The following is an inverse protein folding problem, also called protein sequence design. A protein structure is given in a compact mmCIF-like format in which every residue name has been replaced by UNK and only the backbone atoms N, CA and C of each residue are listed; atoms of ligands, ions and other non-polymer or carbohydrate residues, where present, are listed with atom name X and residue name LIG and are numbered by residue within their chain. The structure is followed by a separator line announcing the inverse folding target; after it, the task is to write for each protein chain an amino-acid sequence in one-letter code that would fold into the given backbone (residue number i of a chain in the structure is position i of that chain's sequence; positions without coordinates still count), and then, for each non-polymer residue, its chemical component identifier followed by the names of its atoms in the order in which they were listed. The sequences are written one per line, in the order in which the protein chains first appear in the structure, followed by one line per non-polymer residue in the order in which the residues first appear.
data_IF_763987204581
#
_entry.id   IF_763987204581
#
_cell.length_a   1.000
_cell.length_b   1.000
_cell.length_c   1.000
_cell.angle_alpha   90.00
_cell.angle_beta   90.00
_cell.angle_gamma   90.00
#
_symmetry.space_group_name_H-M   'P 1'
#
loop_
_entity.id
_entity.type
_entity.pdbx_description
1 polymer ?
#
# COMPACT_ATOMS: atom_id res chain seq x y z
N UNK A 1 -8.06 45.45 44.10
CA UNK A 1 -9.42 44.64 43.53
C UNK A 1 -8.83 43.31 43.09
N UNK A 2 -10.39 42.77 43.21
CA UNK A 2 -10.35 41.27 43.66
C UNK A 2 -10.84 40.47 42.32
N UNK A 3 -9.76 38.81 42.83
CA UNK A 3 -10.44 37.35 42.10
C UNK A 3 -11.52 37.60 40.45
N UNK A 4 -11.59 36.08 40.20
CA UNK A 4 -11.32 34.80 40.67
C UNK A 4 -10.37 34.04 39.54
N UNK A 5 -9.49 32.80 39.93
CA UNK A 5 -9.49 31.98 39.62
C UNK A 5 -10.85 31.30 38.32
N UNK A 6 -10.65 30.48 37.29
CA UNK A 6 -11.19 29.22 37.10
C UNK A 6 -10.29 27.80 36.75
N UNK A 7 -10.39 26.91 37.26
CA UNK A 7 -9.46 25.45 36.74
C UNK A 7 -10.98 24.81 35.85
N UNK A 8 -10.23 23.62 35.60
CA UNK A 8 -10.70 22.62 34.78
C UNK A 8 -10.88 22.56 33.26
N UNK A 9 -10.58 21.59 32.52
CA UNK A 9 -11.10 20.13 32.67
C UNK A 9 -10.32 19.22 31.65
N UNK A 10 -9.88 18.20 31.73
CA UNK A 10 -9.98 17.17 31.03
C UNK A 10 -10.97 16.74 30.11
N UNK A 11 -11.14 16.32 28.72
CA UNK A 11 -12.27 15.31 28.15
C UNK A 11 -11.43 14.53 27.34
N UNK A 12 -11.87 13.62 28.11
CA UNK A 12 -11.54 11.68 28.24
C UNK A 12 -12.11 11.26 26.37
N UNK A 13 -11.05 10.29 25.98
CA UNK A 13 -11.63 9.03 25.71
C UNK A 13 -13.02 8.74 24.74
N UNK A 14 -12.93 8.83 23.51
CA UNK A 14 -13.85 8.15 22.94
C UNK A 14 -13.08 6.80 22.62
N UNK A 15 -13.44 5.44 23.66
CA UNK A 15 -12.87 4.22 23.37
C UNK A 15 -14.39 3.91 23.10
N UNK A 16 -14.28 3.28 21.62
CA UNK A 16 -15.17 2.46 20.88
C UNK A 16 -14.88 1.38 21.29
N UNK A 17 -16.10 1.07 22.28
CA UNK A 17 -16.46 0.14 22.76
C UNK A 17 -16.93 -1.54 21.73
N UNK A 18 -16.19 -2.30 21.44
CA UNK A 18 -17.35 -3.67 20.65
C UNK A 18 -18.37 -3.92 21.26
N UNK A 19 -19.38 -4.24 20.55
CA UNK A 19 -20.31 -5.05 21.28
C UNK A 19 -20.09 -6.51 21.97
N UNK A 20 -20.78 -6.98 22.93
CA UNK A 20 -20.34 -7.82 23.48
C UNK A 20 -20.95 -9.33 22.96
N UNK A 21 -19.67 -10.42 22.66
CA UNK A 21 -20.04 -11.55 22.58
C UNK A 21 -19.68 -12.24 23.89
N UNK A 22 -20.92 -12.65 24.80
CA UNK A 22 -21.03 -13.47 25.95
C UNK A 22 -21.16 -14.79 25.46
N UNK A 23 -19.84 -15.68 25.70
CA UNK A 23 -20.29 -17.23 25.73
C UNK A 23 -19.32 -17.72 26.53
N UNK A 24 -19.66 -18.59 27.44
CA UNK A 24 -19.45 -19.49 28.62
C UNK A 24 -17.98 -19.92 28.38
N UNK A 25 -17.27 -19.77 29.85
CA UNK A 25 -17.25 -20.75 30.93
C UNK A 25 -15.62 -21.60 30.52
N UNK A 26 -14.99 -21.74 31.43
CA UNK A 26 -14.11 -22.57 32.13
C UNK A 26 -12.25 -22.90 31.24
N UNK A 27 -11.22 -22.08 32.09
CA UNK A 27 -10.01 -23.23 31.60
C UNK A 27 -8.68 -22.10 31.56
N UNK A 28 -7.98 -22.12 32.65
CA UNK A 28 -6.54 -21.60 32.66
C UNK A 28 -5.95 -21.70 31.86
N UNK A 29 -4.39 -20.77 31.79
CA UNK A 29 -4.05 -20.02 32.86
C UNK A 29 -3.55 -18.72 31.96
N UNK A 30 -2.70 -17.92 32.53
CA UNK A 30 -1.69 -16.38 32.47
C UNK A 30 -0.33 -16.91 31.35
N UNK A 31 -1.01 -16.72 30.28
CA UNK A 31 0.45 -16.12 29.08
C UNK A 31 0.30 -15.05 28.20
N UNK A 32 0.00 -13.74 29.68
CA UNK A 32 -0.05 -12.54 28.69
C UNK A 32 1.17 -12.03 28.01
N UNK A 33 2.14 -12.25 27.44
CA UNK A 33 2.96 -11.54 26.72
C UNK A 33 3.02 -12.46 24.98
N UNK A 34 2.91 -10.99 24.56
CA UNK A 34 3.53 -10.61 23.37
C UNK A 34 2.87 -11.18 22.21
N UNK A 35 2.02 -11.03 21.62
CA UNK A 35 1.35 -10.42 20.07
C UNK A 35 1.00 -8.80 19.65
N UNK A 36 1.84 -7.84 20.19
CA UNK A 36 1.97 -6.45 19.40
C UNK A 36 2.39 -7.19 18.37
N UNK A 37 1.40 -7.30 18.02
CA UNK A 37 1.61 -7.21 15.84
C UNK A 37 1.77 -5.63 15.49
N UNK A 38 2.97 -5.14 15.13
CA UNK A 38 3.01 -4.11 15.09
C UNK A 38 2.19 -3.63 13.68
N UNK A 39 1.04 -3.19 14.28
CA UNK A 39 0.18 -2.32 13.48
C UNK A 39 1.23 -1.12 12.77
N UNK A 40 1.57 -1.28 11.68
CA UNK A 40 2.82 -0.36 10.73
C UNK A 40 1.40 0.25 10.27
N UNK A 41 1.07 1.54 10.98
CA UNK A 41 0.20 2.58 10.83
C UNK A 41 0.51 3.13 9.17
N UNK A 42 0.66 2.23 7.69
CA UNK A 42 1.15 2.74 6.72
C UNK A 42 0.53 3.87 6.59
N UNK A 43 0.60 5.31 6.54
CA UNK A 43 0.61 6.14 5.68
C UNK A 43 -0.03 5.63 4.36
N UNK A 44 -1.15 6.58 3.46
CA UNK A 44 -1.42 5.82 2.92
C UNK A 44 -0.67 7.78 1.72
N UNK A 45 0.21 6.94 0.64
CA UNK A 45 1.18 7.89 -0.40
C UNK A 45 0.32 8.76 -0.96
N UNK A 46 0.57 10.02 -0.88
CA UNK A 46 -0.63 11.60 -1.08
C UNK A 46 -0.31 11.68 -2.18
N UNK A 47 1.40 11.79 -2.89
CA UNK A 47 1.48 12.44 -3.80
C UNK A 47 2.07 11.61 -4.56
N UNK A 48 2.17 11.84 -5.95
CA UNK A 48 2.30 11.16 -7.29
C UNK A 48 4.12 10.32 -6.72
N UNK A 49 4.94 11.46 -6.26
CA UNK A 49 6.45 10.54 -5.96
C UNK A 49 6.32 9.51 -5.05
N UNK A 50 5.59 10.15 -4.14
CA UNK A 50 5.03 8.93 -3.05
C UNK A 50 4.71 7.03 -3.61
N UNK A 51 3.78 7.58 -4.32
CA UNK A 51 3.04 6.58 -5.17
C UNK A 51 3.80 6.04 -6.26
N UNK A 52 4.72 6.77 -7.06
CA UNK A 52 5.60 6.60 -7.85
C UNK A 52 6.90 5.12 -7.02
N UNK A 53 7.16 5.66 -6.04
CA UNK A 53 8.03 4.89 -5.28
C UNK A 53 7.77 3.61 -4.56
N UNK A 54 6.33 3.86 -4.02
CA UNK A 54 5.67 2.69 -3.64
C UNK A 54 5.38 1.71 -5.05
N UNK A 55 5.13 2.19 -6.03
CA UNK A 55 4.85 1.52 -7.21
C UNK A 55 6.30 0.26 -7.39
N UNK A 56 7.86 1.79 -7.40
CA UNK A 56 9.01 0.74 -8.04
C UNK A 56 9.46 -0.20 -6.97
N UNK A 57 8.95 0.21 -5.45
CA UNK A 57 9.05 -0.68 -4.59
C UNK A 57 8.37 -2.36 -4.92
N UNK A 58 7.71 -2.10 -5.25
CA UNK A 58 6.21 -3.28 -5.35
C UNK A 58 6.67 -3.91 -6.76
N UNK A 59 7.60 -3.48 -7.63
CA UNK A 59 7.72 -3.99 -9.02
C UNK A 59 9.38 -4.59 -8.71
N UNK A 60 9.90 -4.09 -7.78
CA UNK A 60 11.50 -4.47 -7.32
C UNK A 60 11.13 -5.87 -6.41
N UNK A 61 10.50 -5.75 -5.74
CA UNK A 61 10.27 -6.72 -4.96
C UNK A 61 9.58 -7.68 -5.69
N UNK A 62 8.39 -7.67 -6.35
CA UNK A 62 7.83 -8.98 -6.93
C UNK A 62 8.55 -8.94 -8.37
N UNK A 63 9.41 -8.45 -8.96
CA UNK A 63 9.81 -8.79 -10.38
C UNK A 63 8.42 -7.99 -11.27
N UNK A 64 8.92 -8.68 -12.30
CA UNK A 64 7.60 -8.17 -13.51
C UNK A 64 6.38 -9.02 -13.26
N UNK A 65 5.49 -7.73 -12.99
CA UNK A 65 4.33 -7.89 -12.40
C UNK A 65 2.81 -7.38 -13.61
N UNK A 66 1.76 -7.97 -13.64
CA UNK A 66 0.59 -7.48 -14.22
C UNK A 66 0.23 -6.19 -14.33
N UNK A 67 -0.10 -5.26 -14.69
CA UNK A 67 -0.34 -3.86 -14.10
C UNK A 67 -1.65 -3.92 -13.19
N UNK A 68 -2.69 -5.01 -13.27
CA UNK A 68 -3.61 -5.34 -12.33
C UNK A 68 -3.30 -5.52 -11.12
N UNK A 69 -1.84 -6.36 -11.04
CA UNK A 69 -1.21 -6.57 -9.84
C UNK A 69 -0.67 -5.46 -9.39
N UNK A 70 -0.02 -4.89 -9.59
CA UNK A 70 0.53 -4.00 -8.80
C UNK A 70 -0.40 -3.10 -8.50
N UNK A 71 -1.73 -2.83 -8.53
CA UNK A 71 -2.96 -2.15 -7.49
C UNK A 71 -3.86 -2.84 -6.75
N UNK A 72 -3.64 -4.51 -7.23
CA UNK A 72 -3.94 -5.35 -6.05
C UNK A 72 -3.02 -4.90 -4.79
N UNK A 73 -1.60 -5.38 -5.06
CA UNK A 73 -0.88 -5.37 -3.77
C UNK A 73 -0.36 -3.67 -3.32
N UNK A 74 -0.87 -2.69 -4.21
CA UNK A 74 -0.92 -1.40 -3.21
C UNK A 74 -1.82 -1.54 -2.28
N UNK A 75 -3.15 -1.75 -3.31
CA UNK A 75 -4.34 -1.73 -1.70
C UNK A 75 -4.32 -2.55 -0.80
N UNK A 76 -3.19 -3.61 -0.87
CA UNK A 76 -2.59 -5.25 0.11
C UNK A 76 -2.26 -4.35 1.42
N UNK A 77 -1.13 -3.36 1.00
CA UNK A 77 -0.10 -2.45 1.72
C UNK A 77 -0.76 -1.26 2.36
N UNK A 78 -1.67 -0.40 1.82
CA UNK A 78 -2.15 0.72 2.21
C UNK A 78 -3.69 0.96 2.56
N UNK A 79 -4.04 -0.29 2.46
CA UNK A 79 -5.47 -0.71 2.34
C UNK A 79 -6.24 0.18 1.30
N UNK A 80 -6.01 0.96 0.51
CA UNK A 80 -6.64 1.74 -0.39
C UNK A 80 -6.25 1.42 -1.84
N UNK A 81 -7.13 1.49 -2.59
CA UNK A 81 -6.08 1.41 -4.26
C UNK A 81 -5.29 2.67 -4.93
N UNK A 82 -4.78 2.62 -6.21
CA UNK A 82 -4.21 3.68 -6.53
C UNK A 82 -4.97 4.88 -6.88
N UNK A 83 -5.25 5.98 -6.65
CA UNK A 83 -6.33 6.93 -7.04
C UNK A 83 -5.97 7.73 -8.13
N UNK A 84 -5.64 7.36 -9.42
CA UNK A 84 -5.02 7.75 -10.51
C UNK A 84 -5.82 9.29 -10.90
N UNK A 85 -7.38 9.06 -10.71
CA UNK A 85 -7.96 10.54 -10.45
C UNK A 85 -7.42 11.86 -9.68
N UNK A 86 -7.47 11.35 -8.48
CA UNK A 86 -6.57 12.43 -7.48
C UNK A 86 -5.07 12.98 -8.06
N UNK A 87 -4.19 11.89 -9.30
CA UNK A 87 -2.97 12.23 -9.30
C UNK A 87 -3.18 13.14 -10.42
N UNK A 88 -4.49 13.38 -11.50
CA UNK A 88 -4.56 13.98 -12.30
C UNK A 88 -4.03 12.61 -13.63
N UNK A 89 -4.47 11.38 -13.07
CA UNK A 89 -4.21 10.53 -14.65
C UNK A 89 -5.44 9.63 -14.61
N UNK A 90 -5.96 9.42 -16.01
CA UNK A 90 -7.10 9.16 -16.34
C UNK A 90 -7.26 7.44 -15.96
N UNK A 91 -6.06 6.95 -16.26
CA UNK A 91 -6.01 4.90 -16.16
C UNK A 91 -4.44 5.13 -15.61
N UNK A 92 -4.18 4.39 -14.67
CA UNK A 92 -3.11 3.28 -13.88
C UNK A 92 -1.84 2.97 -15.13
N UNK A 93 -1.96 2.81 -16.27
CA UNK A 93 -1.23 3.00 -17.19
C UNK A 93 -0.64 4.43 -17.88
N UNK A 94 -1.20 5.61 -17.97
CA UNK A 94 -1.00 6.73 -17.80
C UNK A 94 0.18 7.22 -16.98
N UNK A 95 -0.61 6.64 -15.39
CA UNK A 95 0.56 7.02 -14.30
C UNK A 95 1.82 6.25 -14.66
N UNK A 96 1.89 4.87 -14.75
CA UNK A 96 2.91 4.21 -14.87
C UNK A 96 3.76 4.65 -15.50
N UNK A 97 3.29 5.14 -16.85
CA UNK A 97 4.26 5.74 -17.70
C UNK A 97 4.93 6.75 -17.72
N UNK A 98 4.74 7.43 -16.54
CA UNK A 98 4.95 8.96 -16.00
C UNK A 98 6.00 8.76 -15.01
N UNK A 99 6.37 7.30 -14.84
CA UNK A 99 7.02 6.89 -13.87
C UNK A 99 8.69 6.84 -14.44
N UNK A 100 9.26 7.11 -13.90
CA UNK A 100 10.81 7.39 -14.66
C UNK A 100 11.76 5.94 -14.64
N UNK A 101 11.52 5.12 -13.66
CA UNK A 101 12.07 3.71 -13.48
C UNK A 101 11.63 2.86 -13.35
N UNK A 102 10.48 2.66 -14.26
CA UNK A 102 9.66 1.91 -14.63
C UNK A 102 9.43 1.77 -16.10
N UNK A 103 9.23 0.91 -16.66
CA UNK A 103 8.51 0.60 -18.53
C UNK A 103 7.21 -0.64 -18.06
N UNK A 104 6.62 -0.71 -18.97
CA UNK A 104 5.78 -1.60 -19.36
C UNK A 104 6.03 -2.30 -20.89
N UNK A 105 6.02 -3.83 -20.46
CA UNK A 105 6.18 -4.69 -21.84
C UNK A 105 4.78 -5.40 -22.07
N UNK A 106 4.29 -4.57 -23.36
CA UNK A 106 2.82 -5.76 -23.59
C UNK A 106 3.51 -6.74 -24.39
N UNK A 107 2.76 -7.57 -23.89
CA UNK A 107 2.88 -9.63 -24.46
C UNK A 107 1.70 -9.87 -25.07
N UNK A 108 1.71 -10.39 -26.14
CA UNK A 108 -0.16 -10.71 -26.61
C UNK A 108 -0.27 -11.80 -27.09
N UNK A 109 -1.21 -12.38 -26.03
CA UNK A 109 -1.43 -13.68 -26.50
C UNK A 109 -2.30 -14.27 -27.81
N UNK A 110 -2.47 -15.66 -28.04
CA UNK A 110 -2.95 -16.38 -28.65
C UNK A 110 -4.36 -15.83 -29.08
N UNK A 111 -4.90 -15.43 -28.14
CA UNK A 111 -6.16 -14.99 -28.01
C UNK A 111 -6.54 -13.53 -28.39
N UNK A 112 -5.83 -13.02 -29.31
CA UNK A 112 -5.80 -11.18 -29.02
C UNK A 112 -5.91 -10.76 -28.11
N UNK A 113 -5.98 -11.29 -26.69
CA UNK A 113 -5.77 -10.08 -25.80
C UNK A 113 -4.25 -9.91 -25.27
N UNK A 114 -4.06 -8.54 -25.08
CA UNK A 114 -2.45 -8.22 -24.75
C UNK A 114 -2.59 -8.29 -23.22
N UNK A 115 -1.34 -8.48 -22.32
CA UNK A 115 -0.88 -8.21 -21.38
C UNK A 115 -0.09 -7.52 -21.20
N UNK A 116 -0.09 -6.62 -19.89
CA UNK A 116 0.53 -5.14 -19.83
C UNK A 116 1.42 -5.41 -18.48
N UNK A 117 2.28 -6.13 -18.86
CA UNK A 117 3.79 -6.11 -17.72
C UNK A 117 4.19 -4.55 -16.84
N UNK A 118 4.48 -4.11 -15.85
CA UNK A 118 5.29 -3.22 -15.15
C UNK A 118 6.22 -3.81 -14.76
N UNK A 119 7.61 -3.69 -14.88
CA UNK A 119 8.86 -3.58 -14.89
C UNK A 119 9.87 -3.11 -14.78
N UNK A 120 10.78 -2.81 -13.50
CA UNK A 120 11.77 -1.44 -13.49
C UNK A 120 13.17 -1.99 -14.08
N UNK A 121 12.92 -0.41 -15.04
CA UNK A 121 14.11 -0.73 -16.00
C UNK A 121 15.91 -0.83 -15.58
N UNK A 122 16.15 -1.03 -14.25
CA UNK A 122 17.16 -1.74 -13.88
C UNK A 122 17.16 -3.30 -14.23
N UNK A 123 15.95 -3.92 -13.54
CA UNK A 123 15.93 -5.30 -14.10
C UNK A 123 16.23 -5.60 -16.01
N UNK A 124 15.40 -4.73 -16.26
CA UNK A 124 15.35 -4.42 -18.11
C UNK A 124 16.65 -4.56 -18.88
N UNK A 125 17.81 -3.77 -18.16
CA UNK A 125 18.98 -3.24 -18.63
C UNK A 125 19.82 -4.57 -18.26
N UNK A 126 19.71 -5.16 -16.80
CA UNK A 126 20.31 -6.28 -16.75
C UNK A 126 20.33 -7.41 -17.61
N UNK A 127 19.11 -7.44 -17.68
CA UNK A 127 18.41 -8.62 -18.57
C UNK A 127 18.97 -8.60 -19.89
N UNK A 128 18.87 -7.40 -20.51
CA UNK A 128 18.90 -7.23 -22.11
C UNK A 128 21.15 -7.44 -22.17
N UNK A 129 21.65 -7.22 -20.69
CA UNK A 129 23.45 -7.17 -21.15
C UNK A 129 23.64 -9.07 -20.53
N UNK A 130 22.78 -9.21 -19.92
CA UNK A 130 22.76 -11.09 -19.22
C UNK A 130 22.90 -11.78 -20.92
N UNK A 131 21.84 -11.42 -21.71
CA UNK A 131 21.69 -11.98 -22.84
C UNK A 131 23.04 -11.96 -24.20
N UNK A 132 23.49 -10.86 -23.52
CA UNK A 132 24.95 -10.51 -24.50
C UNK A 132 26.14 -10.71 -24.55
N UNK A 133 26.23 -11.85 -23.17
CA UNK A 133 27.28 -12.41 -22.59
C UNK A 133 27.26 -13.96 -22.65
#
# INVERSE_FOLDING_TARGET
QTCPVASMKAKEAVTFRPPACQKDLRGFPDDASKAAAHMQERSVPESFAEVAAEILKIVSEMGPVLIGTVNMEFRKRHGKPIDCQRLGFDKLKELILNIPSVYLKSEQRQNGYVDIYVMSRVRMVLEKVLRLV
#
